data_IF_647817701590
#
_entry.id   IF_647817701590
#
_cell.length_a   1.000
_cell.length_b   1.000
_cell.length_c   1.000
_cell.angle_alpha   90.00
_cell.angle_beta   90.00
_cell.angle_gamma   90.00
#
_symmetry.space_group_name_H-M   'P 1'
#
loop_
_entity.id
_entity.type
_entity.pdbx_description
1 polymer ?
#
# COMPACT_ATOMS: atom_id res chain seq x y z
N UNK A 1 10.68 65.31 -12.68
CA UNK A 1 9.22 64.77 -12.86
C UNK A 1 9.00 63.59 -13.95
N UNK A 2 10.07 62.98 -14.62
CA UNK A 2 9.75 61.36 -13.72
C UNK A 2 9.21 60.53 -14.12
N UNK A 3 9.71 59.89 -15.49
CA UNK A 3 9.17 58.14 -15.48
C UNK A 3 8.25 57.86 -14.48
N UNK A 4 6.80 57.41 -14.95
CA UNK A 4 6.13 57.07 -14.11
C UNK A 4 4.83 56.67 -15.28
N UNK A 5 4.91 55.03 -16.30
CA UNK A 5 4.34 55.26 -17.31
C UNK A 5 4.46 53.83 -17.90
N UNK A 6 5.83 53.09 -18.02
CA UNK A 6 6.14 51.76 -18.53
C UNK A 6 6.84 50.68 -17.45
N UNK A 7 6.50 50.35 -16.28
CA UNK A 7 6.46 49.77 -15.48
C UNK A 7 5.58 48.80 -15.18
N UNK A 8 4.00 48.79 -16.06
CA UNK A 8 3.26 47.49 -15.90
C UNK A 8 2.80 46.65 -16.49
N UNK A 9 3.84 46.44 -17.59
CA UNK A 9 3.72 45.26 -18.57
C UNK A 9 4.56 44.20 -18.53
N UNK A 10 5.50 44.14 -17.37
CA UNK A 10 6.31 42.88 -16.92
C UNK A 10 6.23 41.80 -16.48
N UNK A 11 4.71 42.00 -15.31
CA UNK A 11 4.31 40.70 -14.57
C UNK A 11 3.59 39.79 -15.06
N UNK A 12 2.87 39.65 -16.52
CA UNK A 12 2.38 38.83 -17.25
C UNK A 12 2.97 37.51 -17.78
N UNK A 13 4.09 37.23 -17.22
CA UNK A 13 5.29 36.03 -17.88
C UNK A 13 4.56 34.94 -16.87
N UNK A 14 3.63 34.09 -17.75
CA UNK A 14 3.42 32.40 -17.53
C UNK A 14 3.74 31.88 -15.89
N UNK A 15 3.44 31.91 -14.89
CA UNK A 15 2.74 31.19 -13.93
C UNK A 15 2.31 30.06 -14.69
N UNK A 16 2.47 29.08 -15.36
CA UNK A 16 2.46 27.90 -15.69
C UNK A 16 2.08 27.47 -14.08
N UNK A 17 0.64 27.21 -13.59
CA UNK A 17 0.28 27.20 -12.09
C UNK A 17 0.43 25.63 -12.22
N UNK A 18 1.51 24.87 -11.28
CA UNK A 18 2.25 23.57 -10.99
C UNK A 18 1.19 23.46 -9.93
N UNK A 19 0.06 22.73 -10.62
CA UNK A 19 -1.06 22.45 -9.79
C UNK A 19 -0.60 20.99 -8.84
N UNK A 20 -1.26 20.80 -7.55
CA UNK A 20 -0.46 20.28 -6.94
C UNK A 20 -2.12 19.13 -6.14
N UNK A 21 -1.74 17.84 -5.56
CA UNK A 21 -2.59 16.97 -5.39
C UNK A 21 -2.35 17.29 -3.54
N UNK A 22 -3.00 18.18 -3.39
CA UNK A 22 -3.08 17.96 -1.68
C UNK A 22 -4.92 17.77 -1.08
N UNK A 23 -4.90 17.10 -0.48
CA UNK A 23 -6.00 16.58 0.08
C UNK A 23 -6.13 17.19 1.69
N UNK A 24 -7.74 18.80 1.83
CA UNK A 24 -7.38 19.12 3.00
C UNK A 24 -7.59 18.51 3.68
N UNK A 25 -7.35 19.20 5.10
CA UNK A 25 -8.01 18.51 6.52
C UNK A 25 -9.36 17.97 6.44
N UNK A 26 -9.76 16.63 7.01
CA UNK A 26 -10.46 16.08 7.34
C UNK A 26 -10.56 15.71 8.61
N UNK A 27 -12.29 15.12 8.81
CA UNK A 27 -12.24 15.78 10.44
C UNK A 27 -11.77 14.74 11.28
N UNK A 28 -11.00 14.96 12.31
CA UNK A 28 -10.32 14.33 12.74
C UNK A 28 -11.06 13.20 13.63
N UNK A 29 -11.99 13.27 14.05
CA UNK A 29 -13.48 11.99 14.43
C UNK A 29 -13.34 11.01 13.73
N UNK A 30 -13.50 10.93 12.36
CA UNK A 30 -12.90 10.32 11.15
C UNK A 30 -11.98 9.71 11.51
N UNK A 31 -10.90 10.23 11.27
CA UNK A 31 -9.35 9.52 11.32
C UNK A 31 -9.47 8.56 12.54
N UNK A 32 -10.04 8.88 14.16
CA UNK A 32 -10.01 8.20 15.23
C UNK A 32 -10.82 6.86 14.84
N UNK A 33 -11.96 7.55 14.52
CA UNK A 33 -12.75 6.34 13.94
C UNK A 33 -12.10 5.13 13.21
N UNK A 34 -11.35 5.07 12.60
CA UNK A 34 -10.56 4.80 11.38
C UNK A 34 -9.35 3.76 12.18
N UNK A 35 -8.33 4.83 13.02
CA UNK A 35 -7.47 4.28 14.04
C UNK A 35 -7.94 3.45 14.99
N UNK A 36 -9.30 3.69 15.39
CA UNK A 36 -9.89 2.80 16.39
C UNK A 36 -10.18 0.98 15.79
N UNK A 37 -10.47 1.22 14.66
CA UNK A 37 -10.55 -0.20 13.54
C UNK A 37 -9.16 -1.24 13.45
N UNK A 38 -8.11 -0.33 13.84
CA UNK A 38 -6.70 -0.55 13.71
C UNK A 38 -5.97 -1.47 15.14
N UNK A 39 -7.05 -0.99 16.26
CA UNK A 39 -6.37 -1.10 17.68
C UNK A 39 -6.37 -1.94 18.28
N UNK A 40 -7.61 -2.52 17.94
CA UNK A 40 -7.43 -4.90 17.75
C UNK A 40 -6.74 -5.39 17.51
N UNK A 41 -5.97 -5.19 16.29
CA UNK A 41 -4.79 -5.64 15.34
C UNK A 41 -3.42 -5.09 16.43
N UNK A 42 -3.52 -4.34 16.72
CA UNK A 42 -2.48 -4.05 17.88
C UNK A 42 -1.81 -5.34 18.96
N UNK A 43 -3.13 -5.90 19.21
CA UNK A 43 -3.16 -7.27 20.28
C UNK A 43 -2.89 -8.71 19.69
N UNK A 44 -2.92 -8.70 18.37
CA UNK A 44 -2.99 -9.80 18.17
C UNK A 44 -1.48 -10.14 17.07
N UNK A 45 -0.59 -10.67 18.57
CA UNK A 45 0.68 -10.75 17.84
C UNK A 45 1.01 -12.07 17.05
N UNK A 46 0.51 -12.96 17.06
CA UNK A 46 0.43 -14.61 16.46
C UNK A 46 0.71 -13.93 15.36
N UNK A 47 1.98 -15.22 14.33
CA UNK A 47 2.67 -14.65 13.27
C UNK A 47 1.34 -14.75 12.08
N UNK A 48 0.34 -15.08 11.65
CA UNK A 48 -0.89 -14.98 10.57
C UNK A 48 -1.37 -14.10 11.19
N UNK A 49 -1.22 -13.19 11.78
CA UNK A 49 -2.14 -11.77 12.05
C UNK A 49 -1.18 -10.51 12.01
N UNK A 50 -0.02 -10.95 12.32
CA UNK A 50 1.01 -9.62 12.16
C UNK A 50 1.18 -8.78 10.83
N UNK A 51 1.30 -7.51 11.13
CA UNK A 51 1.13 -7.06 9.80
C UNK A 51 1.71 -5.78 9.55
N UNK A 52 2.78 -5.87 9.18
CA UNK A 52 3.49 -4.67 8.86
C UNK A 52 3.22 -3.12 8.39
N UNK A 53 2.23 -3.70 7.45
CA UNK A 53 1.05 -2.46 6.92
C UNK A 53 0.60 -1.68 8.27
N UNK A 54 -0.13 -2.15 9.09
CA UNK A 54 -0.97 -1.38 10.32
C UNK A 54 0.00 -0.70 10.57
N UNK A 55 1.05 -1.21 10.95
CA UNK A 55 2.25 -0.28 11.98
C UNK A 55 2.32 0.98 11.01
N UNK A 56 3.00 0.77 10.01
CA UNK A 56 3.30 1.81 8.87
C UNK A 56 1.99 2.84 8.72
N UNK A 57 1.05 2.47 8.68
CA UNK A 57 -0.19 3.10 8.00
C UNK A 57 -0.25 3.71 9.80
N UNK A 58 -0.59 3.35 10.96
CA UNK A 58 -0.43 4.35 12.49
C UNK A 58 1.00 5.22 12.28
N UNK A 59 1.93 4.95 12.02
CA UNK A 59 3.03 5.66 12.30
C UNK A 59 3.37 7.01 10.99
N UNK A 60 2.44 7.05 10.35
CA UNK A 60 2.50 7.99 9.43
C UNK A 60 1.10 8.64 9.09
N UNK A 61 0.23 8.18 10.30
CA UNK A 61 -1.27 9.11 10.62
C UNK A 61 -1.30 9.69 11.40
N UNK A 62 -2.02 10.77 11.75
CA UNK A 62 -2.08 11.36 12.84
C UNK A 62 -2.19 10.81 14.15
N UNK A 63 -2.29 9.55 14.54
CA UNK A 63 -3.11 8.84 15.81
C UNK A 63 -2.01 8.13 15.84
N UNK A 64 -2.02 7.41 17.22
CA UNK A 64 -1.39 6.56 17.68
C UNK A 64 -1.75 5.85 18.67
N UNK A 65 -1.10 4.01 18.60
CA UNK A 65 -1.65 3.14 19.83
C UNK A 65 -0.36 3.13 21.09
N UNK A 66 -0.01 4.43 21.00
CA UNK A 66 0.79 4.17 22.32
C UNK A 66 1.57 3.02 22.80
N UNK A 67 1.71 2.76 24.16
CA UNK A 67 2.82 1.32 23.83
C UNK A 67 2.50 0.20 23.49
N UNK A 68 1.44 -0.08 22.56
CA UNK A 68 1.31 -1.16 22.11
C UNK A 68 1.91 -1.43 20.57
N UNK A 69 2.53 -0.04 20.06
CA UNK A 69 2.95 0.19 18.83
C UNK A 69 4.39 -0.37 19.29
N UNK A 70 5.22 -0.06 20.41
CA UNK A 70 6.60 -0.17 20.65
C UNK A 70 6.07 -2.04 20.78
N UNK A 71 5.49 -3.07 21.03
CA UNK A 71 5.62 -3.93 21.56
C UNK A 71 5.11 -4.88 20.36
N UNK A 72 4.49 -4.33 19.78
CA UNK A 72 3.87 -5.01 18.08
C UNK A 72 5.07 -4.59 17.20
N UNK A 73 6.30 -3.51 16.90
CA UNK A 73 6.63 -3.34 16.29
C UNK A 73 8.10 -4.72 17.07
N UNK A 74 8.28 -4.81 18.54
CA UNK A 74 9.10 -6.13 19.03
C UNK A 74 8.28 -7.46 18.49
N UNK A 75 7.60 -8.03 18.09
CA UNK A 75 6.81 -9.07 17.35
C UNK A 75 6.85 -8.88 16.29
N UNK A 76 6.77 -7.89 15.40
CA UNK A 76 7.41 -8.37 13.70
C UNK A 76 9.12 -8.12 13.81
N UNK A 77 9.64 -7.76 14.60
CA UNK A 77 10.67 -8.03 15.07
C UNK A 77 11.94 -9.22 14.84
N UNK A 78 11.03 -9.95 16.08
CA UNK A 78 11.01 -11.26 16.37
C UNK A 78 10.92 -12.19 15.42
N UNK A 79 9.43 -11.87 14.77
CA UNK A 79 9.28 -12.97 13.95
C UNK A 79 10.04 -13.26 12.52
N UNK A 80 10.37 -11.60 12.18
CA UNK A 80 11.07 -11.54 10.53
C UNK A 80 12.49 -11.68 10.95
N UNK A 81 13.07 -11.09 12.04
CA UNK A 81 14.52 -11.74 12.33
C UNK A 81 14.96 -13.28 12.79
N UNK A 82 13.79 -13.61 13.41
CA UNK A 82 14.25 -15.54 13.58
C UNK A 82 13.95 -15.98 12.28
N UNK A 83 12.77 -15.86 11.73
CA UNK A 83 12.20 -17.07 11.25
C UNK A 83 12.77 -17.06 9.91
N UNK A 84 12.97 -15.89 9.13
CA UNK A 84 14.03 -15.41 7.81
C UNK A 84 15.26 -16.10 7.81
N UNK A 85 16.46 -15.36 8.59
CA UNK A 85 17.42 -15.93 8.64
C UNK A 85 17.95 -17.22 9.05
N UNK A 86 17.30 -18.19 8.47
CA UNK A 86 17.35 -19.86 9.37
C UNK A 86 18.84 -20.47 9.37
N UNK A 87 19.46 -20.66 9.95
CA UNK A 87 21.03 -21.07 9.38
C UNK A 87 21.03 -22.29 8.25
N UNK A 88 21.89 -22.19 7.94
CA UNK A 88 22.49 -23.61 7.10
C UNK A 88 22.63 -24.59 7.79
N UNK A 89 22.32 -24.81 9.29
CA UNK A 89 22.90 -26.11 10.03
C UNK A 89 22.24 -26.60 11.15
N UNK A 90 20.42 -26.08 10.55
CA UNK A 90 19.47 -27.07 11.70
C UNK A 90 18.37 -27.24 11.39
N UNK A 91 18.17 -28.88 11.28
CA UNK A 91 17.75 -30.02 10.91
C UNK A 91 16.45 -29.88 11.36
N UNK A 92 16.26 -29.14 12.57
CA UNK A 92 14.89 -28.68 13.41
C UNK A 92 14.18 -27.62 12.97
N UNK A 93 13.78 -27.59 11.97
CA UNK A 93 12.84 -26.24 11.22
C UNK A 93 11.32 -26.53 11.88
N UNK A 94 11.57 -27.01 12.74
CA UNK A 94 9.93 -26.94 13.59
C UNK A 94 8.86 -25.99 13.79
N UNK A 95 9.65 -25.12 14.15
CA UNK A 95 8.95 -23.50 14.90
C UNK A 95 8.73 -22.95 13.75
N UNK A 96 9.22 -22.57 12.31
CA UNK A 96 8.89 -21.77 11.46
C UNK A 96 8.02 -22.73 10.37
N UNK A 97 6.77 -23.04 10.45
CA UNK A 97 5.95 -23.25 9.79
C UNK A 97 5.92 -22.94 8.45
N UNK A 98 6.24 -21.77 8.29
CA UNK A 98 6.22 -20.86 7.24
C UNK A 98 6.97 -19.55 7.37
N UNK A 99 7.92 -19.18 6.28
CA UNK A 99 8.63 -18.02 5.91
C UNK A 99 7.80 -16.92 5.25
N UNK A 100 7.99 -15.78 5.96
CA UNK A 100 7.21 -14.58 5.21
C UNK A 100 7.19 -14.51 3.95
N UNK A 101 6.32 -14.14 3.18
CA UNK A 101 6.56 -13.62 1.63
C UNK A 101 7.40 -12.57 1.51
N UNK A 102 8.31 -12.69 0.31
CA UNK A 102 9.22 -11.09 0.18
C UNK A 102 8.17 -9.79 -0.26
N UNK A 103 6.60 -9.89 -0.50
CA UNK A 103 6.12 -8.75 -0.02
C UNK A 103 5.81 -8.03 1.48
N UNK A 104 5.57 -9.35 2.33
CA UNK A 104 5.55 -9.10 3.80
C UNK A 104 6.67 -8.36 3.89
N UNK A 105 8.32 -9.00 3.88
CA UNK A 105 9.56 -8.45 4.45
C UNK A 105 9.43 -6.83 3.61
N UNK A 106 9.21 -6.67 2.74
CA UNK A 106 9.55 -5.31 2.30
C UNK A 106 8.46 -4.36 2.59
N UNK A 107 7.39 -4.58 3.37
CA UNK A 107 6.62 -4.22 4.21
C UNK A 107 7.29 -4.02 5.62
N UNK A 108 7.60 -5.15 6.17
CA UNK A 108 8.61 -4.78 7.29
C UNK A 108 9.70 -4.23 7.31
N UNK A 109 10.26 -4.00 6.27
CA UNK A 109 11.27 -2.77 6.13
C UNK A 109 10.78 -1.89 6.19
N UNK A 110 9.22 -1.47 5.38
CA UNK A 110 8.80 0.57 5.43
C UNK A 110 8.81 0.38 7.20
N UNK A 111 8.31 -1.13 7.99
CA UNK A 111 7.99 -0.92 9.31
C UNK A 111 8.99 -0.03 10.10
N UNK A 112 10.29 -0.90 9.70
CA UNK A 112 11.24 -0.23 10.31
C UNK A 112 11.76 1.10 9.94
N UNK A 113 11.85 1.46 8.99
CA UNK A 113 11.31 2.96 8.71
C UNK A 113 10.86 3.86 9.31
N UNK A 114 9.52 3.40 9.39
CA UNK A 114 8.76 4.16 10.09
C UNK A 114 8.60 4.26 11.66
N UNK A 115 9.97 3.68 11.97
CA UNK A 115 10.15 3.88 13.51
C UNK A 115 11.54 4.64 13.31
N UNK A 116 11.90 5.12 12.77
CA UNK A 116 13.41 6.05 12.24
C UNK A 116 14.44 4.70 12.33
N UNK A 117 14.28 3.52 12.11
CA UNK A 117 14.97 2.38 12.04
C UNK A 117 15.92 2.04 10.41
N UNK A 118 17.19 1.69 10.46
CA UNK A 118 17.63 1.43 9.22
C UNK A 118 17.70 -0.11 9.70
N UNK A 119 17.43 -0.91 8.78
CA UNK A 119 18.23 -2.46 8.64
C UNK A 119 19.69 -2.75 8.87
N UNK A 120 19.93 -3.30 9.81
CA UNK A 120 21.66 -3.13 10.19
C UNK A 120 22.23 -4.51 10.87
N UNK A 121 23.57 -4.04 10.75
CA UNK A 121 24.16 -5.19 11.37
C UNK A 121 23.63 -7.10 10.85
N UNK A 122 24.59 -8.29 11.32
CA UNK A 122 24.59 -9.16 10.62
C UNK A 122 22.43 -9.79 10.10
N UNK A 123 21.96 -9.52 10.99
CA UNK A 123 20.48 -9.97 11.01
C UNK A 123 19.79 -9.21 9.72
N UNK A 124 19.90 -8.05 9.56
CA UNK A 124 19.57 -6.57 8.97
C UNK A 124 20.53 -6.86 7.61
N UNK A 125 21.83 -6.81 7.61
CA UNK A 125 22.33 -7.51 6.14
C UNK A 125 21.76 -8.60 5.08
N UNK A 126 21.71 -9.96 5.78
CA UNK A 126 20.82 -10.87 6.04
C UNK A 126 19.18 -10.58 4.94
N UNK A 127 18.04 -9.92 5.99
CA UNK A 127 17.37 -9.26 5.37
C UNK A 127 17.47 -8.51 3.96
N UNK A 128 18.33 -7.86 3.78
CA UNK A 128 18.66 -6.99 2.38
C UNK A 128 18.81 -8.12 1.45
N UNK A 129 19.75 -9.11 2.16
CA UNK A 129 19.94 -9.92 0.99
C UNK A 129 19.34 -10.65 0.38
N UNK A 130 18.40 -11.21 1.19
CA UNK A 130 17.22 -11.65 0.89
C UNK A 130 16.00 -11.21 -0.13
N UNK A 131 16.35 -10.02 0.28
CA UNK A 131 15.21 -8.80 -0.60
C UNK A 131 15.36 -8.90 -2.07
N UNK A 132 16.89 -9.04 -1.59
CA UNK A 132 17.78 -8.32 -3.27
C UNK A 132 17.40 -9.64 -4.14
N UNK A 133 18.00 -10.84 -3.67
CA UNK A 133 17.85 -12.33 -4.51
C UNK A 133 16.59 -12.19 -4.78
N UNK A 134 15.50 -12.21 -4.23
CA UNK A 134 14.13 -12.08 -4.37
C UNK A 134 13.89 -11.14 -5.96
N UNK A 135 14.29 -10.03 -5.47
CA UNK A 135 14.34 -9.07 -7.13
C UNK A 135 15.18 -9.48 -8.03
N UNK A 136 16.77 -10.52 -8.10
CA UNK A 136 17.22 -10.94 -8.98
C UNK A 136 16.69 -12.19 -9.91
N UNK A 137 15.64 -13.11 -8.79
CA UNK A 137 15.01 -14.12 -9.30
C UNK A 137 13.61 -13.70 -9.95
N UNK A 138 13.07 -12.87 -9.45
CA UNK A 138 11.68 -12.61 -10.41
C UNK A 138 12.75 -11.45 -11.73
N UNK A 139 13.13 -10.66 -11.70
CA UNK A 139 14.00 -10.50 -12.90
C UNK A 139 14.46 -11.26 -14.11
N UNK A 140 15.11 -12.74 -13.47
CA UNK A 140 14.75 -13.89 -14.16
C UNK A 140 13.62 -14.17 -15.09
N UNK A 141 13.06 -14.38 -14.16
CA UNK A 141 11.42 -15.07 -14.15
C UNK A 141 10.52 -13.99 -15.26
N UNK A 142 11.35 -12.87 -15.57
CA UNK A 142 10.63 -12.00 -16.75
C UNK A 142 11.10 -12.37 -18.01
N UNK A 143 12.71 -12.37 -18.06
CA UNK A 143 13.63 -12.99 -18.76
C UNK A 143 13.99 -11.38 -19.27
N UNK A 144 15.50 -11.49 -20.35
CA UNK A 144 15.81 -10.73 -21.32
C UNK A 144 14.49 -9.75 -22.39
N UNK A 145 13.75 -10.84 -23.37
CA UNK A 145 12.80 -10.14 -23.98
C UNK A 145 11.69 -9.94 -23.17
N UNK A 146 11.77 -9.21 -21.88
CA UNK A 146 10.41 -9.01 -21.51
C UNK A 146 9.17 -9.80 -22.26
N UNK A 147 9.20 -11.40 -22.37
CA UNK A 147 7.82 -12.33 -22.27
C UNK A 147 7.32 -12.62 -21.46
N UNK A 148 8.70 -13.13 -20.05
CA UNK A 148 8.17 -13.83 -19.19
C UNK A 148 7.38 -12.71 -17.59
N UNK A 149 6.61 -13.52 -16.94
CA UNK A 149 5.81 -12.46 -15.55
C UNK A 149 6.77 -12.97 -14.60
N UNK A 150 6.95 -11.99 -13.81
CA UNK A 150 7.26 -12.01 -12.23
C UNK A 150 6.35 -13.05 -11.67
N UNK A 151 6.95 -14.35 -10.82
CA UNK A 151 6.38 -15.41 -10.09
C UNK A 151 5.31 -14.84 -9.29
N UNK A 152 5.37 -13.61 -8.73
CA UNK A 152 4.90 -12.33 -7.39
C UNK A 152 3.82 -11.80 -8.68
N UNK A 153 4.15 -10.69 -8.91
CA UNK A 153 3.87 -9.55 -9.28
C UNK A 153 4.58 -8.41 -9.60
N UNK A 154 4.15 -7.32 -10.66
CA UNK A 154 4.82 -6.12 -10.72
C UNK A 154 4.54 -5.00 -9.52
N UNK A 155 3.61 -5.59 -8.61
CA UNK A 155 3.23 -4.95 -6.84
C UNK A 155 4.33 -4.98 -6.17
N UNK A 156 4.66 -6.47 -6.13
CA UNK A 156 5.73 -7.29 -5.23
C UNK A 156 6.88 -6.84 -5.78
N UNK A 157 7.21 -6.66 -6.98
CA UNK A 157 8.48 -6.57 -7.23
C UNK A 157 8.31 -4.37 -7.12
N UNK A 158 7.95 -3.77 -7.38
CA UNK A 158 8.34 -2.05 -7.03
C UNK A 158 7.72 -2.24 -5.40
N UNK A 159 7.33 -3.07 -4.72
CA UNK A 159 7.42 -2.18 -3.27
C UNK A 159 8.96 -2.77 -3.06
N UNK A 160 9.30 -3.99 -3.38
CA UNK A 160 10.64 -4.67 -3.04
C UNK A 160 11.58 -3.51 -3.56
N UNK A 161 11.60 -2.83 -4.71
CA UNK A 161 12.66 -1.81 -4.44
C UNK A 161 12.30 -0.42 -3.92
N UNK A 162 10.93 -0.03 -3.34
CA UNK A 162 10.81 0.84 -2.60
C UNK A 162 11.11 0.49 -1.60
N UNK A 163 10.99 -0.67 -0.72
CA UNK A 163 11.62 -0.96 0.62
C UNK A 163 13.20 -1.29 0.78
N UNK A 164 14.17 -1.53 -0.63
CA UNK A 164 15.53 -1.34 -0.21
C UNK A 164 15.86 0.09 -0.32
N UNK A 165 15.19 1.34 -1.25
CA UNK A 165 15.56 2.22 -1.60
C UNK A 165 15.17 3.11 -0.16
N UNK A 166 14.36 3.18 0.23
CA UNK A 166 14.09 4.00 1.80
C UNK A 166 14.72 3.36 2.87
N UNK A 167 15.76 2.22 2.75
CA UNK A 167 16.74 1.80 3.45
C UNK A 167 18.07 2.27 3.14
N UNK A 168 18.12 3.11 1.98
CA UNK A 168 19.59 3.44 1.33
C UNK A 168 20.43 2.00 0.56
N UNK A 169 19.64 1.07 0.36
CA UNK A 169 20.27 0.05 -0.38
C UNK A 169 20.05 -0.22 -2.17
N UNK A 170 21.38 0.63 -2.59
CA UNK A 170 21.33 0.50 -4.53
C UNK A 170 20.91 -1.03 -4.09
N UNK A 171 20.19 -1.28 -6.11
CA UNK A 171 20.17 -2.05 -6.83
C UNK A 171 20.35 -1.79 -8.25
N UNK A 172 21.02 -2.81 -8.56
CA UNK A 172 21.59 -2.65 -9.90
C UNK A 172 20.23 -2.46 -11.25
N UNK A 173 20.91 -1.59 -12.06
CA UNK A 173 20.13 -0.99 -13.47
C UNK A 173 19.20 -2.07 -13.87
N UNK A 174 19.71 -3.11 -14.16
CA UNK A 174 18.93 -4.30 -15.35
C UNK A 174 17.24 -4.51 -14.17
N UNK A 175 17.94 -4.92 -12.73
CA UNK A 175 16.20 -4.70 -11.97
C UNK A 175 15.29 -3.15 -12.32
N UNK A 176 16.08 -2.16 -11.56
CA UNK A 176 15.05 -0.66 -11.98
C UNK A 176 14.58 -1.28 -13.70
N UNK A 177 15.37 -1.54 -14.64
CA UNK A 177 14.93 -1.80 -16.17
C UNK A 177 13.86 -2.29 -16.43
N UNK A 178 13.70 -3.48 -15.25
CA UNK A 178 12.53 -4.71 -15.61
C UNK A 178 11.03 -4.22 -15.59
N UNK A 179 11.38 -3.29 -14.34
CA UNK A 179 10.22 -2.27 -13.78
C UNK A 179 9.95 -0.95 -14.75
N UNK A 180 10.85 -0.20 -15.11
CA UNK A 180 10.41 0.88 -16.33
C UNK A 180 9.92 0.42 -17.28
N UNK A 181 10.15 -0.63 -18.29
CA UNK A 181 10.24 -1.47 -19.27
C UNK A 181 8.24 -1.76 -19.22
N UNK A 182 8.20 -2.31 -17.62
CA UNK A 182 6.60 -2.58 -17.30
C UNK A 182 5.65 -1.56 -17.65
N UNK A 183 6.17 -0.51 -17.48
CA UNK A 183 5.24 0.83 -17.08
C UNK A 183 5.07 1.30 -18.54
N UNK A 184 6.44 1.43 -19.41
CA UNK A 184 6.76 1.98 -20.66
C UNK A 184 5.96 1.07 -21.70
N UNK A 185 5.60 0.17 -21.67
CA UNK A 185 5.17 -0.77 -22.53
C UNK A 185 3.61 -1.62 -22.50
N UNK A 186 3.06 -0.98 -21.56
CA UNK A 186 1.94 -1.49 -20.99
C UNK A 186 1.81 -3.06 -20.96
N UNK A 187 2.91 -3.47 -20.69
CA UNK A 187 3.05 -5.29 -20.67
C UNK A 187 2.12 -5.69 -19.39
N UNK A 188 0.96 -6.25 -19.64
CA UNK A 188 -0.06 -6.71 -18.66
C UNK A 188 0.57 -6.88 -17.35
N UNK A 189 0.29 -6.14 -16.54
CA UNK A 189 0.41 -5.64 -15.17
C UNK A 189 -0.54 -6.56 -14.30
N UNK A 190 -0.79 -8.16 -14.93
CA UNK A 190 -1.97 -9.14 -14.94
C UNK A 190 -2.35 -8.61 -16.19
N UNK A 191 -3.49 -9.86 -16.37
CA UNK A 191 -4.37 -10.38 -17.07
C UNK A 191 -5.49 -9.36 -18.14
N UNK A 192 -4.67 -8.84 -19.02
CA UNK A 192 -5.45 -7.75 -19.74
C UNK A 192 -6.48 -6.38 -19.31
N UNK A 193 -5.59 -6.07 -18.10
CA UNK A 193 -6.36 -4.87 -17.62
C UNK A 193 -4.93 -4.15 -16.42
N UNK A 194 -5.29 -2.88 -16.39
CA UNK A 194 -3.78 -1.68 -16.07
C UNK A 194 -4.39 -1.93 -14.48
N UNK A 195 -3.22 -1.80 -13.50
CA UNK A 195 -3.54 -1.96 -12.01
C UNK A 195 -3.07 -0.48 -11.67
N UNK A 196 -4.18 0.19 -11.44
CA UNK A 196 -3.82 1.61 -10.38
C UNK A 196 -2.66 1.43 -9.23
N UNK A 197 -2.90 0.09 -8.88
CA UNK A 197 -2.35 -0.22 -7.54
C UNK A 197 -0.63 -0.72 -7.37
N UNK A 198 -0.84 -1.41 -8.81
CA UNK A 198 0.56 -1.65 -8.80
C UNK A 198 0.95 -0.63 -9.89
N UNK A 199 0.72 0.64 -10.58
CA UNK A 199 1.43 1.32 -11.05
C UNK A 199 2.10 2.61 -10.06
N UNK A 200 0.88 2.93 -9.17
CA UNK A 200 1.36 3.62 -8.23
C UNK A 200 2.26 2.86 -6.86
N UNK A 201 2.39 1.70 -6.99
CA UNK A 201 3.61 1.60 -6.04
C UNK A 201 5.07 1.72 -6.72
N UNK A 202 4.87 1.00 -8.57
CA UNK A 202 6.05 1.31 -9.59
C UNK A 202 6.46 3.06 -8.99
N UNK A 203 5.07 3.61 -9.25
CA UNK A 203 5.67 5.42 -8.83
C UNK A 203 6.61 5.98 -7.81
N UNK A 204 5.75 5.07 -6.78
CA UNK A 204 6.33 5.85 -5.39
C UNK A 204 7.46 5.18 -5.26
N UNK A 205 8.04 3.56 -5.85
CA UNK A 205 9.30 3.49 -5.88
C UNK A 205 10.84 4.55 -6.81
N UNK A 206 9.94 4.42 -7.92
CA UNK A 206 10.75 5.70 -8.91
C UNK A 206 11.13 6.79 -8.47
N UNK A 207 9.92 7.48 -7.49
CA UNK A 207 9.40 8.56 -6.83
C UNK A 207 10.87 8.35 -5.68
N UNK A 208 10.81 7.70 -4.84
CA UNK A 208 12.14 7.50 -4.30
C UNK A 208 13.73 7.33 -4.78
N UNK A 209 13.92 6.62 -6.03
CA UNK A 209 15.34 6.33 -6.64
C UNK A 209 15.27 7.55 -7.05
N UNK A 210 14.60 8.48 -7.65
CA UNK A 210 14.85 10.12 -8.06
C UNK A 210 15.52 10.66 -7.16
N UNK A 211 14.64 10.64 -5.96
CA UNK A 211 14.85 11.97 -4.92
C UNK A 211 16.31 11.41 -3.86
N UNK A 212 16.54 9.68 -3.98
CA UNK A 212 17.76 9.33 -3.62
C UNK A 212 19.04 9.45 -4.00
N UNK A 213 18.98 9.90 -5.62
CA UNK A 213 19.50 9.81 -6.77
C UNK A 213 20.01 8.10 -6.90
N UNK A 214 19.58 7.45 -6.85
CA UNK A 214 20.18 6.09 -7.16
C UNK A 214 19.83 5.82 -8.50
N UNK A 215 20.80 4.72 -9.65
CA UNK A 215 20.34 4.30 -10.86
C UNK A 215 20.51 5.87 -11.55
N UNK A 216 21.28 6.80 -11.67
CA UNK A 216 21.67 8.11 -12.29
C UNK A 216 21.69 8.05 -13.87
N UNK A 217 22.59 6.85 -14.12
CA UNK A 217 22.40 6.77 -15.61
C UNK A 217 21.08 6.32 -16.59
N UNK A 218 19.95 6.02 -15.34
CA UNK A 218 18.63 5.81 -15.62
C UNK A 218 17.50 7.09 -15.55
N UNK A 219 18.12 8.12 -14.69
CA UNK A 219 17.34 8.89 -13.77
C UNK A 219 16.12 10.30 -14.98
N UNK A 220 16.84 10.25 -16.38
CA UNK A 220 15.85 10.66 -17.20
C UNK A 220 14.50 9.65 -17.61
N UNK A 221 14.87 8.59 -17.54
CA UNK A 221 13.92 7.58 -17.58
C UNK A 221 13.13 7.00 -16.69
N UNK A 222 13.58 6.94 -15.51
CA UNK A 222 12.61 7.29 -14.09
C UNK A 222 11.60 8.46 -14.10
N UNK A 223 12.58 9.79 -14.35
CA UNK A 223 11.46 10.97 -14.50
C UNK A 223 10.01 10.80 -15.35
N UNK A 224 10.39 10.12 -16.60
CA UNK A 224 9.44 9.95 -17.59
C UNK A 224 8.33 8.72 -17.11
N UNK A 225 8.68 7.55 -16.40
CA UNK A 225 8.27 6.59 -16.15
C UNK A 225 7.19 7.34 -14.59
N UNK A 226 7.71 7.98 -14.10
CA UNK A 226 7.05 8.86 -13.28
C UNK A 226 5.64 9.37 -13.71
N UNK A 227 6.12 10.25 -14.80
CA UNK A 227 5.06 10.73 -15.00
C UNK A 227 4.05 10.29 -16.17
N UNK A 228 4.19 9.19 -16.62
CA UNK A 228 3.98 7.67 -17.10
C UNK A 228 3.17 7.50 -16.31
N UNK A 229 3.28 7.27 -15.14
CA UNK A 229 2.43 6.57 -14.30
C UNK A 229 1.20 7.40 -13.70
N UNK A 230 1.59 8.48 -13.20
CA UNK A 230 0.71 9.75 -13.20
C UNK A 230 -0.62 9.37 -14.01
N UNK A 231 0.22 10.23 -15.08
CA UNK A 231 -0.74 10.50 -16.59
C UNK A 231 -1.71 9.03 -16.47
N UNK A 232 -1.60 7.54 -16.67
CA UNK A 232 -2.33 6.62 -16.77
C UNK A 232 -3.16 6.86 -15.20
N UNK A 233 -2.86 7.04 -14.18
CA UNK A 233 -3.64 7.19 -13.10
C UNK A 233 -4.67 7.92 -12.93
N UNK A 234 -4.17 9.20 -13.31
CA UNK A 234 -5.22 10.40 -13.66
C UNK A 234 -6.26 9.68 -14.92
N UNK A 235 -6.12 9.41 -15.42
CA UNK A 235 -6.65 8.59 -17.12
C UNK A 235 -7.91 7.72 -16.41
N UNK A 236 -7.22 6.56 -15.38
CA UNK A 236 -8.51 5.54 -14.79
C UNK A 236 -8.83 6.46 -13.82
N UNK A 237 -9.58 7.44 -13.70
CA UNK A 237 -10.47 8.30 -12.40
C UNK A 237 -12.05 7.78 -12.69
N UNK A 238 -12.63 7.54 -12.07
CA UNK A 238 -14.18 6.84 -12.45
C UNK A 238 -14.87 8.17 -12.49
N UNK A 239 -16.23 8.36 -12.75
CA UNK A 239 -17.28 9.33 -13.07
C UNK A 239 -17.47 9.27 -11.14
N UNK A 240 -17.55 8.92 -10.61
CA UNK A 240 -17.64 8.83 -8.62
C UNK A 240 -16.49 9.54 -8.58
N UNK A 241 -15.16 9.97 -9.02
CA UNK A 241 -14.08 10.49 -8.75
C UNK A 241 -12.65 9.72 -8.28
N UNK A 242 -12.95 7.95 -8.20
CA UNK A 242 -11.82 7.39 -7.33
C UNK A 242 -11.15 6.90 -8.69
N UNK A 243 -9.28 6.83 -8.42
CA UNK A 243 -8.63 6.24 -9.59
C UNK A 243 -8.63 4.44 -9.39
N UNK A 244 -9.37 4.02 -10.59
CA UNK A 244 -9.72 2.65 -10.57
C UNK A 244 -10.93 1.87 -9.66
N UNK A 245 -10.72 2.44 -8.69
CA UNK A 245 -12.01 2.12 -7.23
C UNK A 245 -11.44 2.88 -5.88
N UNK A 246 -12.18 2.58 -5.24
CA UNK A 246 -12.29 2.99 -3.89
C UNK A 246 -11.12 2.69 -3.06
N UNK A 247 -10.62 1.41 -3.09
CA UNK A 247 -9.77 0.95 -2.67
C UNK A 247 -8.21 1.13 -3.18
N UNK A 248 -8.14 1.06 -4.86
CA UNK A 248 -7.04 1.69 -5.19
C UNK A 248 -6.48 2.90 -4.86
N UNK A 249 -7.79 4.03 -4.77
CA UNK A 249 -7.57 5.23 -4.21
C UNK A 249 -6.29 5.32 -3.45
N UNK A 250 -6.59 5.20 -1.98
CA UNK A 250 -5.27 5.70 -1.35
C UNK A 250 -4.00 5.42 -1.94
N UNK A 251 -3.49 4.25 -2.33
CA UNK A 251 -2.13 4.22 -2.72
C UNK A 251 -1.89 5.26 -4.00
N UNK A 252 -2.81 5.50 -5.09
CA UNK A 252 -3.12 6.72 -5.90
C UNK A 252 -2.93 7.77 -5.71
N UNK A 253 -3.39 8.31 -4.60
CA UNK A 253 -3.47 9.24 -3.57
C UNK A 253 -1.62 9.50 -2.93
N UNK A 254 -1.34 8.81 -3.09
CA UNK A 254 0.03 8.54 -1.75
C UNK A 254 1.13 9.20 -3.40
N UNK A 255 0.79 8.65 -4.07
CA UNK A 255 1.86 8.95 -5.70
C UNK A 255 1.57 10.41 -5.80
N UNK A 256 0.38 10.86 -6.01
CA UNK A 256 0.05 11.74 -6.53
C UNK A 256 0.69 12.79 -6.04
N UNK A 257 0.16 12.82 -4.56
CA UNK A 257 1.16 14.19 -3.46
C UNK A 257 2.57 13.79 -3.28
N UNK A 258 3.24 13.06 -4.61
CA UNK A 258 4.82 13.22 -4.56
C UNK A 258 5.24 14.46 -5.53
N UNK A 259 4.84 14.83 -6.25
CA UNK A 259 5.31 15.49 -7.42
C UNK A 259 4.60 16.37 -7.68
N UNK A 260 4.53 17.38 -8.27
CA UNK A 260 3.69 18.21 -9.16
C UNK A 260 3.66 18.09 -9.96
N UNK A 261 2.75 18.10 -11.10
CA UNK A 261 2.39 17.27 -12.43
C UNK A 261 2.03 18.97 -12.86
N UNK A 262 2.60 19.09 -14.72
CA UNK A 262 2.68 20.08 -15.89
C UNK A 262 0.84 19.82 -16.01
N UNK A 263 0.35 21.05 -15.36
CA UNK A 263 -1.16 21.00 -16.30
C UNK A 263 -2.18 21.26 -15.31
N UNK A 264 -3.43 21.75 -15.38
CA UNK A 264 -4.27 22.00 -14.14
C UNK A 264 -5.65 21.64 -13.99
N UNK A 265 -5.41 19.86 -14.02
CA UNK A 265 -6.24 18.74 -13.92
C UNK A 265 -5.48 17.99 -12.46
N UNK A 266 -4.58 18.06 -11.85
CA UNK A 266 -4.42 17.34 -10.42
C UNK A 266 -4.58 17.34 -9.48
N UNK A 267 -5.08 18.97 -9.40
CA UNK A 267 -5.52 19.16 -7.90
C UNK A 267 -6.92 19.33 -7.98
N UNK A 268 -7.67 19.19 -9.27
CA UNK A 268 -9.03 18.85 -9.59
C UNK A 268 -9.69 17.72 -9.39
N UNK A 269 -8.84 16.81 -9.95
CA UNK A 269 -8.93 15.32 -9.98
C UNK A 269 -8.76 14.86 -8.55
N UNK A 270 -7.36 15.46 -7.94
CA UNK A 270 -7.20 15.01 -6.01
C UNK A 270 -8.35 15.67 -5.34
N UNK A 271 -8.86 16.77 -5.75
CA UNK A 271 -10.47 16.85 -5.15
C UNK A 271 -11.56 16.26 -5.12
N UNK A 272 -11.59 15.55 -6.48
CA UNK A 272 -12.66 14.95 -6.81
C UNK A 272 -12.47 13.75 -6.18
N UNK A 273 -11.47 12.92 -6.04
CA UNK A 273 -10.89 11.62 -5.50
C UNK A 273 -11.30 11.73 -3.74
N UNK A 274 -10.96 13.13 -3.06
CA UNK A 274 -11.29 13.24 -1.87
C UNK A 274 -12.47 12.95 -1.69
N UNK A 275 -13.64 14.17 -2.04
CA UNK A 275 -14.78 13.91 -2.59
C UNK A 275 -15.93 12.32 -2.38
N UNK A 276 -15.03 11.76 -3.25
CA UNK A 276 -15.82 9.96 -3.50
C UNK A 276 -15.26 9.46 -1.85
N UNK A 277 -13.62 9.68 -1.93
CA UNK A 277 -13.67 9.06 -0.54
C UNK A 277 -14.16 9.18 0.75
N UNK A 278 -14.09 10.31 0.89
CA UNK A 278 -15.69 10.78 2.08
C UNK A 278 -16.63 10.41 2.22
N UNK A 279 -17.24 10.32 0.98
CA UNK A 279 -18.80 9.52 1.00
C UNK A 279 -18.53 8.19 1.60
N UNK A 280 -17.62 7.63 0.65
CA UNK A 280 -17.64 5.86 1.03
C UNK A 280 -16.65 5.57 2.16
N UNK A 281 -16.16 6.46 2.75
CA UNK A 281 -15.77 6.71 4.42
C UNK A 281 -16.90 6.50 5.57
N UNK A 282 -17.97 7.57 4.97
CA UNK A 282 -19.59 7.55 5.52
C UNK A 282 -20.38 6.27 5.56
N UNK A 283 -20.20 5.67 4.32
CA UNK A 283 -20.82 4.44 3.85
C UNK A 283 -20.03 3.28 4.73
N UNK A 284 -18.93 3.26 5.32
CA UNK A 284 -18.39 2.45 6.22
C UNK A 284 -17.31 1.40 4.71
N UNK A 285 -17.23 2.22 3.67
CA UNK A 285 -16.51 1.23 3.17
C UNK A 285 -15.34 0.42 3.16
N UNK A 286 -14.63 1.24 4.51
CA UNK A 286 -12.88 1.09 4.93
C UNK A 286 -13.02 -0.23 6.40
N UNK A 287 -13.54 -1.24 5.76
CA UNK A 287 -13.85 -2.39 6.98
C UNK A 287 -12.01 -2.89 6.96
N UNK A 288 -12.06 -3.40 5.87
CA UNK A 288 -10.50 -4.03 5.98
C UNK A 288 -8.96 -2.99 6.32
N UNK A 289 -7.95 -4.04 7.35
CA UNK A 289 -6.66 -3.38 7.78
C UNK A 289 -5.90 -3.15 7.58
N UNK A 290 -5.33 -3.26 6.26
CA UNK A 290 -4.47 -3.26 4.95
C UNK A 290 -4.94 -1.73 3.95
N UNK A 291 -6.23 -1.55 3.75
CA UNK A 291 -7.02 -0.63 3.34
C UNK A 291 -6.69 0.58 4.09
N UNK A 292 -7.77 0.58 5.16
CA UNK A 292 -7.14 1.97 6.07
C UNK A 292 -5.34 2.15 6.54
N UNK A 293 -4.92 0.70 6.78
CA UNK A 293 -3.06 1.17 6.86
C UNK A 293 -2.98 2.38 5.48
N UNK A 294 -3.29 1.53 4.12
CA UNK A 294 -2.85 2.41 3.33
C UNK A 294 -3.48 4.14 3.33
N UNK A 295 -4.81 3.94 3.83
CA UNK A 295 -5.57 5.34 3.71
C UNK A 295 -5.29 6.33 4.94
N UNK A 296 -4.84 5.96 5.51
CA UNK A 296 -4.43 6.90 7.17
C UNK A 296 -3.15 7.39 6.96
N UNK A 297 -2.16 7.35 5.72
CA UNK A 297 -0.99 8.23 5.54
C UNK A 297 -1.42 9.40 4.57
N UNK A 298 -2.27 8.85 3.82
CA UNK A 298 -3.14 9.96 3.01
C UNK A 298 -3.57 11.44 3.79
N UNK A 299 -4.34 10.77 4.52
CA UNK A 299 -5.53 11.53 5.54
C UNK A 299 -4.54 12.81 6.43
N UNK A 300 -3.04 11.98 6.65
CA UNK A 300 -1.89 13.33 7.15
C UNK A 300 -1.26 13.70 6.49
N UNK A 301 -1.44 13.89 5.22
CA UNK A 301 -0.66 14.32 4.17
C UNK A 301 0.77 13.61 4.04
N UNK A 302 0.48 11.99 4.37
CA UNK A 302 2.33 11.53 4.03
C UNK A 302 1.79 10.34 3.07
N UNK A 303 3.23 9.51 2.70
CA UNK A 303 3.87 8.93 1.98
C UNK A 303 3.88 7.67 2.73
N UNK A 304 4.65 6.76 1.56
CA UNK A 304 5.22 5.91 1.48
C UNK A 304 6.95 6.53 1.32
N UNK A 305 6.61 7.62 0.74
CA UNK A 305 7.98 7.97 -0.03
C UNK A 305 8.55 8.90 1.48
N UNK A 306 7.88 9.55 2.05
CA UNK A 306 8.34 10.11 3.21
C UNK A 306 9.05 9.00 4.88
N UNK A 307 9.18 7.71 4.38
CA UNK A 307 9.85 6.65 4.65
C UNK A 307 11.97 6.69 4.18
N UNK A 308 12.14 8.09 3.63
CA UNK A 308 13.06 8.08 3.17
C UNK A 308 13.98 9.06 4.57
N UNK A 309 13.22 10.22 4.95
CA UNK A 309 13.66 10.67 6.13
C UNK A 309 12.57 10.86 7.03
N UNK A 310 11.98 9.41 7.82
CA UNK A 310 10.60 9.96 8.64
C UNK A 310 10.83 11.02 10.00
N UNK A 311 10.01 11.53 10.50
CA UNK A 311 9.96 12.31 11.31
C UNK A 311 9.10 10.92 12.88
N UNK A 312 10.08 11.13 13.90
CA UNK A 312 9.21 10.03 14.75
C UNK A 312 9.06 10.49 16.08
N UNK A 313 9.12 11.95 16.27
CA UNK A 313 9.15 12.87 17.00
C UNK A 313 7.75 13.63 16.92
N UNK A 314 7.22 13.87 15.78
CA UNK A 314 5.81 14.52 14.95
C UNK A 314 4.98 13.96 16.57
N UNK A 315 3.90 14.51 17.28
CA UNK A 315 2.46 14.55 17.59
C UNK A 315 1.91 13.61 17.61
N UNK A 316 0.91 13.07 17.91
CA UNK A 316 -0.17 11.95 17.32
C UNK A 316 -0.59 11.95 18.14
N UNK A 317 -2.30 11.93 18.06
CA UNK A 317 -3.47 12.04 18.82
C UNK A 317 -3.17 10.43 19.82
N UNK A 318 -3.80 10.63 20.37
CA UNK A 318 -3.81 9.10 21.39
C UNK A 318 -4.85 8.25 20.74
N UNK A 319 -5.32 7.21 20.86
CA UNK A 319 -6.44 6.36 20.41
C UNK A 319 -6.91 5.55 21.36
N UNK A 320 -8.45 6.02 22.15
CA UNK A 320 -8.90 5.36 23.03
C UNK A 320 -9.37 4.13 22.24
N UNK A 321 -9.66 2.83 23.14
CA UNK A 321 -10.37 1.92 22.58
C UNK A 321 -12.53 2.34 22.40
N UNK A 322 -12.74 2.10 21.03
CA UNK A 322 -13.94 2.49 21.00
C UNK A 322 -14.77 2.11 22.25
N UNK A 323 -15.74 2.79 22.97
CA UNK A 323 -16.75 2.65 23.41
C UNK A 323 -17.57 1.32 22.91
N UNK A 324 -18.16 0.10 23.64
CA UNK A 324 -18.57 -0.86 22.85
C UNK A 324 -19.74 -0.34 23.61
N UNK A 325 -21.10 0.33 22.29
CA UNK A 325 -22.29 0.08 21.87
C UNK A 325 -22.84 -1.01 22.14
N UNK A 326 -23.11 -0.69 23.26
CA UNK A 326 -24.17 -2.39 23.46
C UNK A 326 -25.24 -2.47 21.81
N UNK A 327 -25.13 -3.60 21.22
CA UNK A 327 -25.76 -3.54 20.14
C UNK A 327 -27.54 -3.65 20.13
N UNK A 328 -28.17 -2.62 19.55
CA UNK A 328 -29.50 -2.87 20.14
C UNK A 328 -30.21 -4.42 19.82
N UNK A 329 -30.81 -5.31 20.65
CA UNK A 329 -31.40 -6.72 20.38
C UNK A 329 -32.21 -6.52 19.28
N UNK A 330 -31.62 -6.43 18.27
CA UNK A 330 -32.34 -7.18 16.89
C UNK A 330 -32.26 -8.60 17.01
N UNK A 331 -33.27 -9.10 16.47
CA UNK A 331 -33.62 -10.52 16.25
C UNK A 331 -32.23 -10.51 14.84
N UNK A 332 -31.44 -11.43 15.23
CA UNK A 332 -30.84 -11.84 13.85
C UNK A 332 -31.70 -12.40 12.71
N UNK A 333 -31.92 -11.52 11.54
CA UNK A 333 -32.29 -12.42 10.29
C UNK A 333 -31.64 -13.23 9.56
N UNK A 334 -32.30 -14.15 9.35
CA UNK A 334 -31.71 -15.01 8.39
C UNK A 334 -31.69 -14.83 6.89
N UNK A 335 -31.22 -14.64 6.53
CA UNK A 335 -30.81 -14.36 4.93
C UNK A 335 -30.51 -15.79 4.19
N UNK A 336 -30.77 -15.50 3.02
CA UNK A 336 -29.82 -16.96 2.12
C UNK A 336 -29.19 -16.70 0.83
N UNK A 337 -28.13 -16.79 0.87
CA UNK A 337 -26.76 -16.88 0.02
C UNK A 337 -26.67 -17.49 -1.19
N UNK A 338 -26.83 -17.57 -2.34
CA UNK A 338 -26.46 -18.54 -3.20
C UNK A 338 -25.17 -18.73 -3.84
N UNK A 339 -24.51 -19.63 -3.02
CA UNK A 339 -22.88 -19.73 -3.48
C UNK A 339 -22.90 -20.89 -4.79
N UNK A 340 -22.05 -20.55 -5.73
CA UNK A 340 -21.80 -21.01 -6.93
C UNK A 340 -20.47 -21.37 -7.35
N UNK A 341 -20.20 -22.34 -7.95
CA UNK A 341 -18.43 -22.71 -8.47
C UNK A 341 -18.78 -23.26 -9.97
N UNK A 342 -18.23 -22.05 -11.10
CA UNK A 342 -19.02 -22.32 -12.36
C UNK A 342 -17.77 -23.59 -13.23
N UNK A 343 -16.12 -23.48 -12.06
CA UNK A 343 -15.33 -23.76 -13.25
C UNK A 343 -14.97 -25.44 -12.86
N UNK A 344 -15.61 -25.99 -12.46
CA UNK A 344 -15.84 -27.42 -11.96
C UNK A 344 -16.14 -28.29 -13.05
N UNK A 345 -15.98 -29.81 -13.20
CA UNK A 345 -16.65 -30.38 -14.19
C UNK A 345 -17.52 -30.68 -13.49
N UNK A 346 -18.45 -30.89 -12.50
CA UNK A 346 -19.42 -30.55 -11.71
C UNK A 346 -20.16 -29.30 -11.47
N UNK A 347 -20.81 -28.15 -11.85
CA UNK A 347 -20.96 -27.51 -11.36
C UNK A 347 -21.59 -27.35 -9.88
N UNK A 348 -20.91 -26.19 -9.16
CA UNK A 348 -21.20 -26.41 -7.40
C UNK A 348 -22.37 -25.31 -7.73
N UNK A 349 -23.74 -25.44 -6.92
CA UNK A 349 -24.85 -24.28 -6.32
C UNK A 349 -25.33 -24.48 -5.66
N UNK A 350 -25.52 -24.10 -4.08
CA UNK A 350 -26.46 -24.42 -2.98
C UNK A 350 -26.72 -22.57 -2.54
N UNK A 351 -27.84 -22.79 -1.97
CA UNK A 351 -28.94 -21.74 -1.41
C UNK A 351 -28.14 -22.21 0.35
N UNK A 352 -27.19 -21.47 0.72
CA UNK A 352 -26.76 -21.22 2.09
C UNK A 352 -27.14 -20.29 3.50
N UNK A 353 -28.23 -20.47 4.26
CA UNK A 353 -28.71 -19.78 5.35
C UNK A 353 -27.43 -19.37 6.56
N UNK A 354 -27.61 -17.76 6.16
CA UNK A 354 -26.88 -17.65 7.63
C UNK A 354 -27.53 -15.95 7.79
N UNK A 355 -26.64 -15.81 8.66
CA UNK A 355 -27.53 -14.26 9.68
C UNK A 355 -27.04 -13.01 8.80
N UNK A 356 -28.03 -12.63 8.82
CA UNK A 356 -27.66 -11.18 8.10
C UNK A 356 -26.33 -10.00 8.75
N UNK A 357 -25.72 -9.88 8.38
CA UNK A 357 -24.21 -9.38 8.50
C UNK A 357 -22.65 -10.47 8.06
N UNK A 358 -23.29 -11.45 8.35
CA UNK A 358 -22.57 -12.75 7.72
C UNK A 358 -21.11 -12.43 6.77
N UNK A 359 -19.86 -12.64 7.10
CA UNK A 359 -19.44 -12.91 5.85
C UNK A 359 -18.94 -13.77 4.83
N UNK A 360 -18.63 -13.26 3.54
CA UNK A 360 -18.40 -14.69 2.39
C UNK A 360 -17.55 -16.20 3.13
N UNK A 361 -16.42 -15.31 4.43
CA UNK A 361 -15.97 -16.57 4.55
C UNK A 361 -16.89 -17.20 5.66
N UNK A 362 -17.98 -16.64 6.37
CA UNK A 362 -19.38 -18.03 7.21
C UNK A 362 -20.17 -18.78 6.04
N UNK A 363 -20.16 -17.68 5.03
CA UNK A 363 -20.68 -18.17 4.31
C UNK A 363 -20.23 -19.88 3.45
N UNK A 364 -19.11 -19.83 3.45
CA UNK A 364 -18.05 -20.86 3.07
C UNK A 364 -17.70 -22.21 3.72
N UNK A 365 -17.61 -21.07 5.09
CA UNK A 365 -17.51 -22.05 6.81
C UNK A 365 -18.96 -22.98 6.75
N UNK A 366 -20.15 -22.49 6.53
CA UNK A 366 -21.47 -23.08 6.50
C UNK A 366 -21.84 -23.76 5.39
N UNK A 367 -21.24 -23.37 4.37
CA UNK A 367 -21.47 -24.57 2.90
C UNK A 367 -20.28 -25.97 3.40
N UNK A 368 -19.55 -25.45 3.96
CA UNK A 368 -18.03 -26.77 4.42
C UNK A 368 -19.34 -27.78 4.99
N UNK A 369 -19.76 -27.01 6.51
CA UNK A 369 -20.37 -27.80 7.36
C UNK A 369 -21.57 -28.82 7.10
N UNK A 370 -22.60 -27.85 6.12
CA UNK A 370 -23.53 -28.50 4.92
C UNK A 370 -23.12 -29.68 4.51
N UNK A 371 -21.89 -29.70 4.30
CA UNK A 371 -21.24 -30.97 2.94
C UNK A 371 -21.67 -30.86 1.49
N UNK A 372 -20.11 -31.39 0.92
CA UNK A 372 -19.88 -31.24 -0.59
C UNK A 372 -19.45 -30.16 -0.98
N UNK A 373 -18.91 -29.36 -0.24
CA UNK A 373 -18.07 -27.86 -0.14
C UNK A 373 -16.78 -27.84 0.81
N UNK A 374 -15.46 -27.40 0.36
CA UNK A 374 -14.25 -27.78 0.73
C UNK A 374 -13.93 -26.44 0.25
N UNK A 375 -13.10 -25.45 0.42
CA UNK A 375 -12.37 -24.57 0.32
C UNK A 375 -10.30 -24.50 1.29
N UNK A 376 -9.52 -24.17 0.79
CA UNK A 376 -8.22 -23.72 1.48
C UNK A 376 -8.08 -22.32 1.75
#
# INVERSE_FOLDING_TARGET
MRHLGAFLFLLGVLGALTDICEIPEVDIQLVEKLGQRLLPWMDRLSRDHLNPSVYVGLRLSSVQGGTKEKLYLRSLKLDYQQCLPGSAFSENDGDCQAKPSMGRLSLYLLALRANCEFARGRKGDRLISQLKRFLEDENRAIGHNHKGHPHTSYYQYGLGILALCVHRKRIHDNLVGKLLYAVEHDHPLHQSHFSVDTAAMAGLAFTCLKRSNFNSDQRQRITMAIRTVQEKILKAQTPEGYFGNVYSTPLALQLLMTSPMSGAKLGTACLKAKVALLASLQDGAFQNALMISQLLPVLNHKTYVDLISPDCLAPRVMLEPATTTLPQIQVPETISVTLQVLSLLRPYRQAIPVLAGSSLEDVLKKAHELGGFTYC
#
